data_IF_524175477885
#
_entry.id   IF_524175477885
#
_cell.length_a   1.000
_cell.length_b   1.000
_cell.length_c   1.000
_cell.angle_alpha   90.00
_cell.angle_beta   90.00
_cell.angle_gamma   90.00
#
_symmetry.space_group_name_H-M   'P 1'
#
loop_
_entity.id
_entity.type
_entity.pdbx_description
1 polymer ?
#
# COMPACT_ATOMS: atom_id res chain seq x y z
N UNK A 1 -20.50 -4.16 0.31
CA UNK A 1 -19.33 -3.22 1.00
C UNK A 1 -17.69 -4.03 0.24
N UNK A 2 -16.72 -3.17 -0.85
CA UNK A 2 -16.04 -3.64 -0.82
C UNK A 2 -14.54 -3.62 -0.21
N UNK A 3 -14.44 -4.64 0.03
CA UNK A 3 -13.38 -4.58 1.04
C UNK A 3 -11.58 -4.68 0.45
N UNK A 4 -10.67 -3.36 0.55
CA UNK A 4 -9.40 -3.56 -0.11
C UNK A 4 -8.44 -4.19 0.48
N UNK A 5 -7.58 -5.42 0.29
CA UNK A 5 -7.07 -5.92 0.29
C UNK A 5 -5.54 -5.54 -0.26
N UNK A 6 -4.59 -5.18 0.27
CA UNK A 6 -3.50 -4.70 0.00
C UNK A 6 -2.27 -5.55 0.65
N UNK A 7 -0.92 -5.26 -0.02
CA UNK A 7 0.43 -5.80 1.10
C UNK A 7 1.61 -4.60 0.91
N UNK A 8 1.62 -3.77 1.90
CA UNK A 8 2.92 -2.99 2.03
C UNK A 8 4.42 -3.60 2.01
N UNK A 9 4.47 -3.72 1.20
CA UNK A 9 6.44 -3.94 1.29
C UNK A 9 7.37 -3.31 1.69
N UNK A 10 8.13 -3.20 2.57
CA UNK A 10 8.97 -2.53 3.51
C UNK A 10 10.46 -3.23 3.38
N UNK A 11 11.33 -2.30 3.66
CA UNK A 11 12.81 -2.93 4.12
C UNK A 11 13.05 -2.17 5.24
N UNK A 12 12.80 -3.01 6.73
CA UNK A 12 12.88 -2.79 7.90
C UNK A 12 12.88 -1.17 8.25
N UNK A 13 13.36 -0.65 9.22
CA UNK A 13 13.30 0.80 8.98
C UNK A 13 13.61 1.83 8.80
N UNK A 14 13.79 1.88 7.32
CA UNK A 14 14.39 2.72 5.95
C UNK A 14 13.28 3.80 6.32
N UNK A 15 13.82 4.96 6.10
CA UNK A 15 12.95 5.87 6.40
C UNK A 15 11.78 6.56 5.76
N UNK A 16 11.54 5.94 4.56
CA UNK A 16 10.95 6.36 3.33
C UNK A 16 9.98 4.83 3.43
N UNK A 17 10.31 3.25 3.71
CA UNK A 17 9.29 2.27 4.25
C UNK A 17 8.64 3.09 5.72
N UNK A 18 8.97 3.52 6.81
CA UNK A 18 8.32 4.37 7.62
C UNK A 18 7.10 5.10 7.56
N UNK A 19 7.85 6.22 6.60
CA UNK A 19 6.86 7.20 6.15
C UNK A 19 5.58 6.61 5.15
N UNK A 20 6.12 5.65 4.07
CA UNK A 20 4.83 4.48 3.24
C UNK A 20 4.09 4.42 4.65
N UNK A 21 4.40 3.42 5.60
CA UNK A 21 3.48 2.80 6.67
C UNK A 21 2.23 4.50 7.13
N UNK A 22 2.94 5.36 7.58
CA UNK A 22 2.48 6.54 8.54
C UNK A 22 1.40 7.06 7.04
N UNK A 23 1.73 7.47 5.74
CA UNK A 23 0.86 7.82 5.31
C UNK A 23 -0.20 7.03 4.72
N UNK A 24 0.45 5.61 4.39
CA UNK A 24 -0.80 4.81 4.27
C UNK A 24 -1.77 4.57 5.38
N UNK A 25 -1.18 4.72 6.35
CA UNK A 25 -2.16 4.47 7.99
C UNK A 25 -3.49 5.32 7.71
N UNK A 26 -2.35 6.57 7.31
CA UNK A 26 -3.44 7.73 7.85
C UNK A 26 -4.74 7.93 5.94
N UNK A 27 -4.13 7.64 5.04
CA UNK A 27 -5.16 7.07 4.28
C UNK A 27 -6.46 6.02 4.27
N UNK A 28 -6.13 4.92 4.79
CA UNK A 28 -6.87 3.96 5.21
C UNK A 28 -8.07 4.61 6.21
N UNK A 29 -7.68 5.32 7.39
CA UNK A 29 -8.35 5.51 8.68
C UNK A 29 -9.33 6.84 7.87
N UNK A 30 -8.64 7.16 6.66
CA UNK A 30 -9.67 8.86 6.11
C UNK A 30 -10.92 8.11 5.49
N UNK A 31 -10.01 7.36 4.28
CA UNK A 31 -11.05 6.71 3.24
C UNK A 31 -11.53 5.05 3.06
N UNK A 32 -10.75 4.69 3.88
CA UNK A 32 -11.23 3.42 3.99
C UNK A 32 -12.20 2.67 5.44
N UNK A 33 -12.03 3.51 6.63
CA UNK A 33 -12.76 3.16 7.96
C UNK A 33 -11.92 1.75 8.50
N UNK A 34 -13.26 0.65 8.38
CA UNK A 34 -13.33 -1.06 8.65
C UNK A 34 -12.62 -1.95 6.84
N UNK A 35 -13.21 -0.61 6.20
CA UNK A 35 -13.42 -1.93 4.75
C UNK A 35 -11.86 -2.02 4.27
N UNK A 36 -10.85 -2.00 4.88
CA UNK A 36 -9.52 -3.35 4.35
C UNK A 36 -8.79 -3.78 5.44
N UNK A 37 -7.74 -4.63 4.01
CA UNK A 37 -7.18 -5.66 5.02
C UNK A 37 -5.75 -5.32 4.70
N UNK A 38 -5.11 -4.68 5.27
CA UNK A 38 -3.58 -3.99 5.42
C UNK A 38 -2.68 -5.22 5.79
N UNK A 39 -1.59 -5.93 5.11
CA UNK A 39 -0.37 -6.71 5.48
C UNK A 39 1.01 -6.20 5.14
N UNK A 40 1.51 -5.91 6.21
CA UNK A 40 2.85 -5.10 6.20
C UNK A 40 3.70 -6.73 6.31
N UNK A 41 4.80 -6.67 5.07
CA UNK A 41 5.67 -7.12 5.19
C UNK A 41 7.13 -6.62 5.04
N UNK A 42 7.97 -7.37 5.68
CA UNK A 42 9.46 -6.82 5.60
C UNK A 42 10.13 -7.79 4.13
N UNK A 43 10.91 -7.09 3.55
CA UNK A 43 11.26 -7.82 2.45
C UNK A 43 12.77 -8.58 2.90
N UNK A 44 13.21 -8.19 3.94
CA UNK A 44 14.21 -8.54 4.66
C UNK A 44 14.12 -9.78 5.13
N UNK A 45 12.59 -10.18 6.11
CA UNK A 45 12.06 -11.43 6.88
C UNK A 45 11.49 -12.03 5.99
N UNK A 46 11.09 -11.72 4.95
CA UNK A 46 10.14 -12.46 3.71
C UNK A 46 10.37 -12.29 2.51
N UNK A 47 11.61 -12.64 2.15
CA UNK A 47 12.19 -12.59 0.59
C UNK A 47 11.39 -13.09 -0.66
N UNK A 48 11.36 -14.23 -0.04
CA UNK A 48 10.19 -15.41 -0.71
C UNK A 48 8.99 -14.66 -1.35
N UNK A 49 8.34 -14.07 -0.12
CA UNK A 49 6.60 -13.31 -0.58
C UNK A 49 7.09 -12.17 -1.65
N UNK A 50 8.47 -11.48 -1.37
CA UNK A 50 8.12 -10.58 -2.36
C UNK A 50 8.98 -10.74 -3.97
N UNK A 51 9.40 -11.76 -3.54
CA UNK A 51 9.75 -12.29 -5.23
C UNK A 51 8.10 -12.86 -5.62
N UNK A 52 7.53 -13.42 -4.93
CA UNK A 52 6.40 -14.22 -5.47
C UNK A 52 5.40 -12.79 -5.57
N UNK A 53 5.43 -11.86 -5.65
CA UNK A 53 4.47 -10.68 -5.95
C UNK A 53 5.43 -9.85 -6.74
N UNK A 54 6.41 -9.98 -6.99
CA UNK A 54 7.42 -9.48 -8.21
C UNK A 54 7.75 -8.04 -7.46
N UNK A 55 7.89 -7.56 -6.12
CA UNK A 55 8.76 -6.48 -5.60
C UNK A 55 10.28 -6.78 -5.89
N UNK A 56 10.54 -5.60 -6.48
CA UNK A 56 11.67 -5.12 -7.05
C UNK A 56 12.59 -4.18 -5.79
N UNK A 57 11.77 -2.97 -5.35
CA UNK A 57 11.74 -2.17 -4.95
C UNK A 57 10.99 -1.68 -3.59
N UNK A 58 11.99 -0.83 -2.70
CA UNK A 58 10.51 -0.65 -1.67
C UNK A 58 11.24 0.72 -0.95
N UNK A 59 9.85 1.25 -0.69
CA UNK A 59 8.77 0.62 -0.20
C UNK A 59 7.68 0.49 -1.67
N UNK A 60 7.02 -1.06 -1.78
CA UNK A 60 6.12 -0.66 -2.61
C UNK A 60 4.63 -1.52 -2.06
N UNK A 61 3.44 -0.59 -2.96
CA UNK A 61 2.24 -1.23 -2.20
C UNK A 61 1.54 -1.76 -3.49
N UNK A 62 0.75 -2.79 -3.07
CA UNK A 62 0.01 -3.95 -3.80
C UNK A 62 -0.93 -4.15 -3.64
N UNK A 63 -1.73 -3.40 -4.13
CA UNK A 63 -3.59 -3.65 -3.77
C UNK A 63 -3.65 -5.32 -4.58
N UNK A 64 -4.37 -6.08 -3.90
CA UNK A 64 -4.56 -7.61 -4.60
C UNK A 64 -6.00 -7.66 -4.49
N UNK A 65 -6.90 -6.88 -4.08
CA UNK A 65 -8.23 -6.97 -4.36
C UNK A 65 -9.29 -5.73 -4.00
N UNK A 66 -10.21 -5.17 -4.86
CA UNK A 66 -10.89 -5.35 -5.88
C UNK A 66 -10.08 -5.46 -7.15
N UNK A 67 -10.46 -6.00 -8.23
CA UNK A 67 -9.49 -6.15 -9.28
C UNK A 67 -10.07 -4.27 -9.70
N UNK A 68 -9.16 -3.39 -10.53
CA UNK A 68 -7.55 -4.18 -11.09
C UNK A 68 -6.75 -3.88 -10.20
N UNK A 69 -6.09 -5.32 -10.20
CA UNK A 69 -4.47 -5.13 -8.85
C UNK A 69 -4.14 -3.74 -9.92
N UNK A 70 -3.11 -2.90 -8.32
CA UNK A 70 -2.59 -2.08 -8.69
C UNK A 70 -1.07 -2.23 -7.96
N UNK A 71 -0.03 -1.50 -8.03
CA UNK A 71 1.12 -1.71 -7.48
C UNK A 71 1.27 0.55 -7.42
N UNK A 72 2.07 0.50 -6.52
CA UNK A 72 2.77 2.14 -5.85
C UNK A 72 4.03 1.39 -5.42
N UNK A 73 4.92 2.14 -5.95
CA UNK A 73 6.16 2.37 -5.28
C UNK A 73 6.84 3.79 -4.98
N UNK A 74 7.23 3.29 -3.56
CA UNK A 74 7.49 5.00 -3.18
C UNK A 74 6.85 5.35 -1.87
N UNK A 75 7.26 6.25 -1.29
CA UNK A 75 6.67 6.64 0.37
C UNK A 75 5.45 6.73 0.35
N UNK A 76 4.66 6.61 -0.99
CA UNK A 76 3.38 6.94 -0.76
C UNK A 76 2.63 8.56 -0.25
N UNK A 77 3.71 9.46 -0.83
CA UNK A 77 3.48 11.21 -0.47
C UNK A 77 2.69 11.51 -1.31
N UNK A 78 2.58 10.89 -2.22
CA UNK A 78 1.60 11.63 -3.30
C UNK A 78 0.29 10.83 -3.28
N UNK A 79 -0.46 11.92 -2.00
CA UNK A 79 -2.00 11.08 -2.02
C UNK A 79 -3.06 10.36 -3.02
N UNK A 80 -3.02 11.83 -4.09
CA UNK A 80 -3.33 11.34 -5.38
C UNK A 80 -3.54 10.05 -5.60
N UNK A 81 -1.82 9.58 -6.31
CA UNK A 81 -1.81 8.55 -7.08
C UNK A 81 -2.23 7.36 -5.88
N UNK A 82 -1.93 7.12 -4.59
CA UNK A 82 -2.38 6.62 -3.98
C UNK A 82 -4.53 6.01 -4.34
N UNK A 83 -4.92 6.69 -3.66
CA UNK A 83 -6.14 7.24 -3.90
C UNK A 83 -6.48 6.47 -5.10
N UNK A 84 -5.66 6.89 -6.70
CA UNK A 84 -6.29 6.64 -7.85
C UNK A 84 -5.85 5.16 -7.90
N UNK A 85 -5.01 4.31 -7.26
CA UNK A 85 -4.57 3.25 -7.26
C UNK A 85 -5.03 2.02 -6.63
N UNK A 86 -5.83 2.73 -5.45
CA UNK A 86 -6.83 1.73 -4.36
C UNK A 86 -8.08 2.06 -5.43
N UNK A 87 -8.67 2.83 -6.14
CA UNK A 87 -9.84 2.90 -6.51
C UNK A 87 -10.75 3.63 -5.65
N UNK A 88 -10.10 4.79 -5.09
CA UNK A 88 -11.16 5.15 -4.41
C UNK A 88 -11.25 6.64 -4.44
N UNK A 89 -12.15 7.42 -4.99
CA UNK A 89 -12.85 8.72 -5.32
C UNK A 89 -11.89 9.34 -4.85
N UNK A 90 -11.25 10.76 -5.73
CA UNK A 90 -11.16 12.27 -5.08
C UNK A 90 -11.62 12.98 -4.65
N UNK A 91 -11.81 13.52 -3.30
CA UNK A 91 -12.95 14.47 -2.81
C UNK A 91 -13.16 15.31 -3.94
N UNK A 92 -14.00 15.97 -3.76
CA UNK A 92 -14.94 16.61 -4.83
C UNK A 92 -14.59 18.00 -3.51
N UNK A 93 -14.35 19.03 -4.19
CA UNK A 93 -14.30 20.37 -3.77
C UNK A 93 -15.44 21.18 -3.95
#
# INVERSE_FOLDING_TARGET
>A
MTIVEMRLYIANNAPNSVRAIANLEAICKEHLKDNFKLEIIDVLEYPLRALADGILVTPSLAKMSPSPAAKIIGNLSDKRSVLHALGIPEPVE
#
